data_IF_220067940031
#
_entry.id   IF_220067940031
#
_cell.length_a   1.000
_cell.length_b   1.000
_cell.length_c   1.000
_cell.angle_alpha   90.00
_cell.angle_beta   90.00
_cell.angle_gamma   90.00
#
_symmetry.space_group_name_H-M   'P 1'
#
loop_
_entity.id
_entity.type
_entity.pdbx_description
1 polymer ?
#
# COMPACT_ATOMS: atom_id res chain seq x y z
N UNK A 1 -28.92 19.48 -14.76
CA UNK A 1 -28.22 18.31 -14.00
C UNK A 1 -26.74 18.79 -12.93
N UNK A 2 -27.51 18.73 -11.59
CA UNK A 2 -26.22 18.52 -11.10
C UNK A 2 -25.25 17.09 -11.04
N UNK A 3 -24.15 17.58 -11.29
CA UNK A 3 -23.12 15.95 -11.52
C UNK A 3 -23.10 16.14 -9.44
N UNK A 4 -23.80 15.05 -8.93
CA UNK A 4 -23.47 14.80 -7.34
C UNK A 4 -21.85 14.70 -7.30
N UNK A 5 -21.57 15.26 -6.60
CA UNK A 5 -20.15 15.32 -6.55
C UNK A 5 -19.56 13.77 -5.88
N UNK A 6 -19.03 12.67 -7.28
CA UNK A 6 -18.36 11.77 -7.07
C UNK A 6 -17.51 11.58 -5.13
N UNK A 7 -18.71 10.80 -4.42
CA UNK A 7 -18.51 10.82 -3.19
C UNK A 7 -16.75 10.82 -3.13
N UNK A 8 -16.26 11.41 -2.64
CA UNK A 8 -14.82 11.22 -2.41
C UNK A 8 -14.23 10.32 -1.90
N UNK A 9 -13.56 9.39 -2.09
CA UNK A 9 -12.63 8.20 -1.02
C UNK A 9 -12.00 9.01 -0.35
N UNK A 10 -11.53 8.65 0.79
CA UNK A 10 -10.80 9.82 1.62
C UNK A 10 -10.09 8.62 2.79
N UNK A 11 -8.60 8.26 2.48
CA UNK A 11 -7.66 7.20 3.31
C UNK A 11 -7.14 8.63 4.35
N UNK A 12 -6.61 7.96 5.48
CA UNK A 12 -5.57 8.15 6.38
C UNK A 12 -4.94 7.47 6.89
N UNK A 13 -3.63 7.80 6.67
CA UNK A 13 -2.32 6.58 6.55
C UNK A 13 -1.52 7.07 7.89
N UNK A 14 -1.58 6.11 8.69
CA UNK A 14 -0.32 6.61 9.85
C UNK A 14 0.86 7.01 9.62
N UNK A 15 1.53 7.44 10.48
CA UNK A 15 2.79 7.74 10.24
C UNK A 15 3.92 6.18 10.27
N UNK A 16 5.00 6.35 8.89
CA UNK A 16 5.39 4.53 9.12
C UNK A 16 6.78 4.14 9.48
N UNK A 17 6.83 3.26 10.33
CA UNK A 17 7.91 3.17 10.63
C UNK A 17 8.66 1.76 9.97
N UNK A 18 9.68 1.96 10.50
CA UNK A 18 10.48 1.14 9.58
C UNK A 18 11.80 0.18 10.60
N UNK A 19 11.99 -0.70 10.15
CA UNK A 19 13.03 -2.21 10.60
C UNK A 19 13.61 -2.79 9.78
N UNK A 20 14.59 -3.72 10.28
CA UNK A 20 14.55 -4.49 9.27
C UNK A 20 14.39 -5.69 9.65
N UNK A 21 14.33 -6.81 8.57
CA UNK A 21 13.61 -8.28 8.49
C UNK A 21 14.85 -8.89 7.84
N UNK A 22 15.22 -10.02 8.19
CA UNK A 22 15.64 -11.32 7.22
C UNK A 22 16.88 -10.54 5.96
N UNK A 23 17.46 -8.98 6.29
CA UNK A 23 18.13 -8.35 5.73
C UNK A 23 17.40 -7.25 4.69
N UNK A 24 15.73 -7.23 4.58
CA UNK A 24 15.35 -6.33 3.25
C UNK A 24 14.67 -4.98 4.74
N UNK A 25 14.35 -3.94 4.22
CA UNK A 25 14.53 -2.65 5.17
C UNK A 25 12.40 -2.98 4.81
N UNK A 26 11.74 -3.40 6.28
CA UNK A 26 10.15 -3.28 6.00
C UNK A 26 9.84 -2.27 6.48
N UNK A 27 8.71 -1.01 6.14
CA UNK A 27 8.13 -0.06 6.11
C UNK A 27 6.67 -1.08 6.66
N UNK A 28 6.40 -0.17 7.59
CA UNK A 28 5.06 -0.42 8.23
C UNK A 28 4.36 0.89 8.65
N UNK A 29 2.83 0.49 8.29
CA UNK A 29 1.73 1.48 8.43
C UNK A 29 0.34 1.31 8.11
N UNK A 30 -0.42 1.81 8.84
CA UNK A 30 -2.00 1.51 8.50
C UNK A 30 -2.64 2.65 7.58
N UNK A 31 -3.49 2.69 7.13
CA UNK A 31 -4.39 2.57 6.24
C UNK A 31 -6.36 2.67 6.68
N UNK A 32 -6.74 3.74 6.62
CA UNK A 32 -7.74 3.30 7.22
C UNK A 32 -8.77 3.96 6.51
N UNK A 33 -9.89 3.58 5.92
CA UNK A 33 -11.41 4.36 4.72
C UNK A 33 -11.92 4.81 5.92
N UNK A 34 -11.91 6.26 5.32
CA UNK A 34 -12.45 7.31 6.70
C UNK A 34 -13.40 8.49 5.78
N UNK A 35 -13.69 7.56 4.21
CA UNK A 35 -14.49 8.27 3.58
C UNK A 35 -16.02 8.03 3.94
N UNK A 36 -17.04 8.19 2.34
CA UNK A 36 -18.07 7.95 2.72
C UNK A 36 -18.13 6.85 1.86
N UNK A 37 -17.64 6.13 1.11
CA UNK A 37 -17.46 4.88 -0.32
C UNK A 37 -16.47 4.02 0.17
N UNK A 38 -16.97 2.32 -0.09
CA UNK A 38 -16.06 1.55 -0.23
C UNK A 38 -15.30 1.53 -0.99
N UNK A 39 -13.99 1.30 -1.08
CA UNK A 39 -13.05 1.71 -2.12
C UNK A 39 -12.00 0.01 -2.06
N UNK A 40 -11.09 0.07 -2.99
CA UNK A 40 -10.01 -0.65 -3.57
C UNK A 40 -8.92 -0.73 -3.17
N UNK A 41 -7.75 -0.63 -2.84
CA UNK A 41 -6.70 -0.54 -2.94
C UNK A 41 -6.18 -1.04 -4.50
N UNK A 42 -6.03 -0.31 -5.17
CA UNK A 42 -5.52 -1.06 -6.49
C UNK A 42 -3.79 -1.06 -7.07
N UNK A 43 -3.25 -0.48 -6.17
CA UNK A 43 -2.07 -0.28 -6.36
C UNK A 43 -1.10 0.43 -4.89
N UNK A 44 0.15 -0.07 -4.78
CA UNK A 44 1.24 0.10 -4.04
C UNK A 44 2.41 0.64 -4.76
N UNK A 45 3.19 2.14 -4.50
CA UNK A 45 3.79 2.95 -5.43
C UNK A 45 5.16 3.11 -4.14
N UNK A 46 6.49 3.21 -4.58
CA UNK A 46 7.81 3.18 -4.07
C UNK A 46 8.23 4.18 -4.77
N UNK A 47 8.82 5.68 -4.35
CA UNK A 47 9.54 6.79 -4.79
C UNK A 47 9.04 6.62 -6.52
N UNK A 48 7.29 7.18 -6.43
CA UNK A 48 6.65 7.08 -7.61
C UNK A 48 6.59 6.19 -8.53
N UNK A 49 7.45 4.49 -7.76
CA UNK A 49 6.77 3.72 -9.61
C UNK A 49 6.26 2.28 -8.85
N UNK A 50 5.79 1.66 -8.94
CA UNK A 50 4.79 0.44 -8.45
C UNK A 50 5.43 -0.14 -8.21
N UNK A 51 5.12 -0.96 -7.17
CA UNK A 51 5.63 -2.56 -6.18
C UNK A 51 5.85 -3.47 -7.36
N UNK A 52 4.77 -3.34 -8.20
CA UNK A 52 4.57 -4.63 -9.04
C UNK A 52 5.45 -4.68 -10.04
N UNK A 53 6.03 -3.50 -10.38
CA UNK A 53 7.73 -3.22 -11.58
C UNK A 53 8.46 -3.46 -11.16
N UNK A 54 8.69 -3.47 -9.23
CA UNK A 54 10.12 -3.38 -8.89
C UNK A 54 10.28 -4.75 -8.49
N UNK A 55 10.63 -5.88 -9.31
CA UNK A 55 10.74 -7.25 -8.97
C UNK A 55 11.80 -7.55 -8.62
N UNK A 56 11.65 -7.79 -7.14
CA UNK A 56 13.16 -8.56 -6.11
C UNK A 56 14.16 -7.18 -5.71
N UNK A 57 13.19 -5.60 -6.03
CA UNK A 57 13.39 -4.56 -5.35
C UNK A 57 12.68 -4.35 -4.50
N UNK A 58 11.29 -4.71 -4.13
CA UNK A 58 10.07 -4.56 -3.36
C UNK A 58 9.19 -5.55 -3.57
N UNK A 59 8.54 -6.04 -2.08
CA UNK A 59 7.35 -6.36 -2.03
C UNK A 59 6.48 -5.99 -0.88
N UNK A 60 4.85 -6.29 -1.18
CA UNK A 60 4.48 -6.02 -0.32
C UNK A 60 3.07 -6.81 0.13
N UNK A 61 2.43 -6.70 1.00
CA UNK A 61 1.72 -7.16 2.14
C UNK A 61 0.95 -6.66 2.51
N UNK A 62 -0.10 -6.78 2.23
CA UNK A 62 -1.33 -5.53 2.84
C UNK A 62 -2.39 -6.38 3.64
N UNK A 63 -3.28 -6.57 4.64
CA UNK A 63 -4.42 -7.48 5.29
C UNK A 63 -4.87 -6.24 5.93
N UNK A 64 -6.46 -7.20 5.58
CA UNK A 64 -7.85 -6.22 6.25
C UNK A 64 -8.42 -7.34 6.43
N UNK A 65 -9.44 -7.15 7.73
CA UNK A 65 -10.07 -7.87 8.16
C UNK A 65 -9.80 -9.79 8.62
N UNK A 66 -8.57 -9.92 8.41
CA UNK A 66 -7.60 -10.84 8.73
C UNK A 66 -7.21 -11.89 7.12
N UNK A 67 -7.73 -11.30 6.04
CA UNK A 67 -7.17 -11.52 4.47
C UNK A 67 -5.75 -10.97 4.28
N UNK A 68 -5.22 -11.78 3.99
CA UNK A 68 -3.46 -10.69 3.71
C UNK A 68 -3.32 -10.92 2.05
N UNK A 69 -3.01 -9.78 1.72
CA UNK A 69 -2.90 -9.68 0.00
C UNK A 69 -1.51 -9.29 -0.63
N UNK A 70 -1.08 -9.68 -1.59
CA UNK A 70 0.31 -10.01 -1.27
C UNK A 70 0.83 -9.35 -3.01
N UNK A 71 1.67 -8.53 -3.04
CA UNK A 71 2.08 -8.05 -4.25
C UNK A 71 3.42 -8.07 -4.08
N UNK A 72 3.61 -9.58 -5.49
CA UNK A 72 4.43 -9.90 -5.58
C UNK A 72 4.93 -10.56 -7.41
N UNK A 73 6.18 -9.95 -7.70
CA UNK A 73 6.29 -10.15 -8.99
C UNK A 73 5.32 -9.78 -9.98
N UNK A 74 4.90 -8.45 -10.69
CA UNK A 74 4.18 -8.09 -11.01
C UNK A 74 2.60 -8.72 -10.93
N UNK A 75 2.13 -9.19 -9.87
CA UNK A 75 0.77 -9.55 -9.54
C UNK A 75 -0.03 -9.26 -8.33
N UNK A 76 -0.88 -8.99 -7.91
CA UNK A 76 -1.78 -8.99 -6.77
C UNK A 76 -2.39 -10.30 -6.59
N UNK A 77 -1.73 -11.01 -5.13
CA UNK A 77 -2.15 -12.29 -5.07
C UNK A 77 -3.62 -11.83 -4.06
N UNK A 78 -4.31 -12.61 -3.43
CA UNK A 78 -4.99 -12.77 -2.84
C UNK A 78 -5.70 -13.97 -1.47
N UNK A 79 -5.74 -13.78 -0.54
CA UNK A 79 -6.03 -15.31 0.34
C UNK A 79 -5.83 -16.43 -0.02
N UNK A 80 -6.58 -16.61 -0.92
CA UNK A 80 -7.07 -17.89 -1.56
C UNK A 80 -5.62 -18.63 -2.88
N UNK A 81 -5.08 -17.50 -2.76
CA UNK A 81 -3.66 -18.03 -3.91
C UNK A 81 -4.04 -17.29 -5.16
N UNK A 82 -5.30 -17.14 -5.74
CA UNK A 82 -5.39 -16.34 -6.72
C UNK A 82 -5.38 -15.12 -7.23
N UNK A 83 -5.09 -14.46 -8.46
CA UNK A 83 -4.54 -13.29 -8.75
C UNK A 83 -6.49 -12.33 -8.69
N UNK A 84 -5.84 -11.09 -7.84
CA UNK A 84 -7.04 -10.13 -7.65
C UNK A 84 -6.72 -8.81 -8.29
N UNK A 85 -7.57 -8.18 -8.28
CA UNK A 85 -7.59 -6.46 -9.07
C UNK A 85 -7.49 -5.39 -7.86
N UNK A 86 -7.35 -5.69 -6.63
CA UNK A 86 -7.13 -4.96 -5.32
C UNK A 86 -7.60 -5.28 -4.34
N UNK A 87 -7.25 -4.73 -3.05
CA UNK A 87 -7.17 -5.32 -2.09
C UNK A 87 -9.04 -4.85 -1.61
N UNK A 88 -9.85 -4.94 -0.89
CA UNK A 88 -11.18 -4.51 -0.47
C UNK A 88 -10.70 -3.84 0.75
N UNK A 89 -11.19 -2.42 0.64
CA UNK A 89 -11.47 -1.44 2.06
C UNK A 89 -12.63 -0.95 1.81
N UNK A 90 -13.49 -1.76 3.01
CA UNK A 90 -14.89 -0.77 3.35
C UNK A 90 -14.65 0.46 4.41
N UNK A 91 -15.82 1.25 4.07
CA UNK A 91 -15.95 2.37 5.12
C UNK A 91 -15.36 1.83 6.76
N UNK A 92 -14.34 2.51 7.19
CA UNK A 92 -14.28 2.39 9.01
C UNK A 92 -13.11 1.07 8.62
N UNK A 93 -13.05 0.73 8.15
CA UNK A 93 -12.25 -0.11 7.85
C UNK A 93 -10.84 -0.20 7.69
N UNK A 94 -10.02 -0.80 8.58
CA UNK A 94 -7.91 -0.58 8.33
C UNK A 94 -7.22 -1.95 7.49
N UNK A 95 -6.63 -1.35 6.93
CA UNK A 95 -5.58 -2.40 6.46
C UNK A 95 -4.31 -1.75 6.97
N UNK A 96 -3.66 -2.94 7.44
CA UNK A 96 -2.29 -2.82 7.96
C UNK A 96 -1.36 -3.75 6.40
N UNK A 97 -0.71 -2.35 6.21
CA UNK A 97 0.23 -2.15 4.77
C UNK A 97 2.14 -2.56 5.37
N UNK A 98 2.36 -3.44 4.83
CA UNK A 98 4.10 -4.46 4.71
C UNK A 98 4.57 -3.70 3.84
N UNK A 99 5.80 -3.36 3.44
CA UNK A 99 6.25 -2.98 2.29
C UNK A 99 7.52 -3.43 2.72
N UNK A 100 8.25 -4.69 2.33
CA UNK A 100 9.84 -5.21 2.07
C UNK A 100 10.43 -4.27 0.91
N UNK A 101 11.79 -3.60 1.25
CA UNK A 101 12.40 -3.03 0.94
C UNK A 101 14.06 -3.82 0.51
N UNK A 102 14.73 -3.86 -0.49
CA UNK A 102 16.04 -4.48 -0.54
C UNK A 102 16.81 -3.35 0.18
N UNK A 103 17.79 -4.00 0.94
CA UNK A 103 18.88 -3.26 1.63
C UNK A 103 19.73 -3.29 0.67
N UNK A 104 20.17 -3.91 -0.59
CA UNK A 104 20.83 -3.78 -1.84
C UNK A 104 20.98 -2.19 -2.21
N UNK A 105 19.18 -1.87 -2.57
CA UNK A 105 19.35 -0.97 -3.61
C UNK A 105 18.83 0.37 -2.70
N UNK A 106 18.02 0.38 -1.41
CA UNK A 106 18.20 1.61 -0.70
C UNK A 106 18.84 1.18 0.82
N UNK A 107 19.46 2.50 1.26
CA UNK A 107 20.24 2.57 2.02
C UNK A 107 20.29 3.29 3.25
N UNK A 108 20.43 3.06 4.58
CA UNK A 108 20.08 4.20 5.78
C UNK A 108 20.78 5.59 5.02
N UNK A 109 19.17 6.57 5.98
CA UNK A 109 19.12 7.77 5.36
C UNK A 109 18.71 8.19 4.81
N UNK A 110 18.26 7.38 3.90
CA UNK A 110 17.37 7.47 2.51
C UNK A 110 15.83 7.78 3.02
N UNK A 111 15.07 8.53 2.16
CA UNK A 111 13.82 8.88 2.32
C UNK A 111 12.84 8.39 0.99
N UNK A 112 12.28 7.21 2.05
CA UNK A 112 11.23 6.20 0.73
C UNK A 112 9.96 7.38 1.18
N UNK A 113 9.24 7.58 -0.46
CA UNK A 113 8.05 7.86 -0.61
C UNK A 113 7.13 6.73 -0.84
N UNK A 114 5.91 6.50 -0.31
CA UNK A 114 4.72 5.48 -0.65
C UNK A 114 3.99 6.36 -0.60
N UNK A 115 2.74 5.41 -1.75
CA UNK A 115 1.39 5.60 -2.18
C UNK A 115 0.52 4.63 -2.26
N UNK A 116 -0.38 4.86 -1.63
CA UNK A 116 -1.41 4.38 -1.77
C UNK A 116 -2.52 4.34 -2.64
N UNK A 117 -2.61 3.96 -3.84
CA UNK A 117 -3.81 4.39 -5.36
C UNK A 117 -4.69 3.58 -5.11
N UNK A 118 -5.88 4.01 -5.10
CA UNK A 118 -7.47 3.56 -4.90
C UNK A 118 -7.65 3.34 -6.58
N UNK A 119 -9.10 3.11 -6.25
CA UNK A 119 -9.87 2.31 -7.15
C UNK A 119 -10.25 3.93 -7.84
N UNK A 120 -10.56 4.81 -6.90
CA UNK A 120 -10.91 6.26 -7.91
C UNK A 120 -9.74 6.98 -8.46
N UNK A 121 -8.17 6.14 -8.73
CA UNK A 121 -7.30 6.48 -9.35
C UNK A 121 -6.72 8.11 -8.48
N UNK A 122 -6.96 7.85 -6.83
CA UNK A 122 -6.29 8.55 -6.02
C UNK A 122 -5.35 8.00 -5.67
N UNK A 123 -4.11 9.24 -5.43
CA UNK A 123 -2.80 8.61 -4.80
C UNK A 123 -2.74 9.15 -2.98
N UNK A 124 -2.85 8.52 -1.75
CA UNK A 124 -2.87 8.86 -0.50
C UNK A 124 -0.99 8.71 -0.30
N UNK A 125 -0.58 9.80 0.20
CA UNK A 125 1.18 9.39 0.01
C UNK A 125 1.90 9.69 1.61
N UNK A 126 2.28 8.75 1.92
CA UNK A 126 3.68 8.83 3.36
C UNK A 126 4.80 8.50 2.95
N UNK A 127 5.50 9.55 3.52
CA UNK A 127 7.15 9.52 3.79
C UNK A 127 7.74 8.82 4.83
N UNK A 128 8.31 8.19 4.90
CA UNK A 128 9.76 7.95 5.75
C UNK A 128 11.00 7.71 5.54
N UNK A 129 11.93 7.73 6.39
CA UNK A 129 13.35 7.27 6.36
C UNK A 129 14.19 6.50 6.94
N UNK A 130 14.76 5.70 6.10
CA UNK A 130 14.87 4.34 6.29
C UNK A 130 16.40 4.63 7.69
N UNK A 131 16.45 4.16 8.66
CA UNK A 131 17.11 4.60 9.84
C UNK A 131 17.21 3.12 10.69
#
# INVERSE_FOLDING_TARGET
MATSPLAAEKLKLTLPEVGLEDGEWVVRFEVVNVGRVNTFITDLWLNDESISKLEGEARAEVTVGGDTYVWEGGSLVGPEGSEVSGVPLPVGEEALVKIYVSAERYGPGQTLTIAVITAGNQAFKVSVTLS
#
